data_IF_653630216585
#
_entry.id   IF_653630216585
#
_cell.length_a   1.000
_cell.length_b   1.000
_cell.length_c   1.000
_cell.angle_alpha   90.00
_cell.angle_beta   90.00
_cell.angle_gamma   90.00
#
_symmetry.space_group_name_H-M   'P 1'
#
loop_
_entity.id
_entity.type
_entity.pdbx_description
1 polymer ?
#
# COMPACT_ATOMS: atom_id res chain seq x y z
N UNK A 1 11.54 -0.52 -7.75
CA UNK A 1 10.96 -1.32 -9.00
C UNK A 1 12.44 -2.01 -8.38
N UNK A 2 14.15 -1.50 -8.48
CA UNK A 2 15.00 -1.84 -8.75
C UNK A 2 15.87 -2.71 -7.68
N UNK A 3 15.09 -3.10 -6.39
CA UNK A 3 14.97 -3.74 -5.51
C UNK A 3 14.90 -5.81 -5.72
N UNK A 4 14.95 -5.65 -6.88
CA UNK A 4 14.53 -7.12 -7.42
C UNK A 4 13.18 -8.02 -7.08
N UNK A 5 12.57 -7.43 -6.00
CA UNK A 5 11.04 -7.81 -6.14
C UNK A 5 9.96 -8.01 -7.34
N UNK A 6 9.83 -9.11 -7.51
CA UNK A 6 8.81 -9.24 -8.45
C UNK A 6 7.56 -10.34 -8.23
N UNK A 7 7.36 -10.74 -7.01
CA UNK A 7 5.84 -10.99 -6.55
C UNK A 7 5.33 -10.16 -5.21
N UNK A 8 4.47 -9.51 -5.54
CA UNK A 8 4.22 -8.32 -4.78
C UNK A 8 2.37 -8.79 -4.26
N UNK A 9 2.41 -8.41 -2.98
CA UNK A 9 0.93 -8.38 -2.68
C UNK A 9 0.57 -7.41 -2.08
N UNK A 10 -0.02 -6.32 -2.42
CA UNK A 10 -0.67 -4.99 -2.34
C UNK A 10 -2.16 -5.13 -1.40
N UNK A 11 -2.10 -5.02 -0.11
CA UNK A 11 -3.45 -4.75 0.84
C UNK A 11 -3.86 -3.56 0.76
N UNK A 12 -5.05 -3.21 0.66
CA UNK A 12 -5.65 -1.92 0.65
C UNK A 12 -6.73 -2.24 1.36
N UNK A 13 -6.94 -0.77 2.50
CA UNK A 13 -8.41 -0.86 3.05
C UNK A 13 -9.19 0.12 2.31
N UNK A 14 -8.36 0.77 0.99
CA UNK A 14 -9.98 1.35 0.20
C UNK A 14 -10.62 0.34 -0.77
N UNK A 15 -11.74 -0.03 -0.96
CA UNK A 15 -12.18 -0.98 -1.43
C UNK A 15 -12.35 -0.03 -2.97
N UNK A 16 -12.85 1.17 -3.25
CA UNK A 16 -12.82 1.86 -4.42
C UNK A 16 -11.83 2.06 -5.11
N UNK A 17 -10.52 2.02 -4.10
CA UNK A 17 -9.08 1.98 -5.32
C UNK A 17 -8.61 0.84 -5.43
N UNK A 18 -8.95 -0.22 -5.01
CA UNK A 18 -8.61 -1.76 -5.29
C UNK A 18 -10.11 -2.28 -6.61
N UNK A 19 -10.88 -1.89 -6.39
CA UNK A 19 -12.06 -1.87 -7.47
C UNK A 19 -11.36 -1.28 -8.80
N UNK A 20 -11.22 -0.06 -9.23
CA UNK A 20 -10.56 0.47 -10.13
C UNK A 20 -9.23 0.27 -10.60
N UNK A 21 -8.33 -0.04 -10.05
CA UNK A 21 -6.90 -0.80 -10.13
C UNK A 21 -7.30 -1.96 -10.85
N UNK A 22 -8.55 -3.02 -10.31
CA UNK A 22 -8.54 -4.35 -10.65
C UNK A 22 -9.73 -4.20 -12.20
N UNK A 23 -10.29 -3.29 -12.17
CA UNK A 23 -11.62 -3.43 -13.25
C UNK A 23 -10.48 -2.20 -14.10
N UNK A 24 -9.48 -1.62 -14.46
CA UNK A 24 -8.81 -0.99 -15.54
C UNK A 24 -9.59 0.63 -15.83
N UNK A 25 -10.03 0.59 -14.72
CA UNK A 25 -10.83 1.82 -14.29
C UNK A 25 -9.42 3.47 -14.32
N UNK A 26 -7.90 2.59 -14.27
CA UNK A 26 -7.08 3.47 -13.25
C UNK A 26 -6.47 4.39 -15.07
N UNK A 27 -6.56 3.68 -16.63
CA UNK A 27 -5.93 3.54 -17.92
C UNK A 27 -6.08 5.01 -18.13
N UNK A 28 -7.42 5.06 -18.11
CA UNK A 28 -8.21 6.93 -18.65
C UNK A 28 -8.34 7.32 -17.65
N UNK A 29 -8.21 7.40 -16.09
CA UNK A 29 -9.00 8.25 -15.19
C UNK A 29 -8.25 9.68 -15.60
N UNK A 30 -8.50 10.91 -14.92
CA UNK A 30 -8.23 12.58 -14.87
C UNK A 30 -7.36 12.08 -13.75
N UNK A 31 -7.19 11.60 -12.98
CA UNK A 31 -6.13 11.63 -12.09
C UNK A 31 -4.79 11.02 -12.37
N UNK A 32 -3.94 11.76 -12.05
CA UNK A 32 -2.29 11.12 -13.07
C UNK A 32 -2.04 9.72 -11.91
N UNK A 33 -2.62 9.89 -10.58
CA UNK A 33 -1.62 8.65 -9.61
C UNK A 33 -2.36 7.59 -10.00
N UNK A 34 -3.86 7.58 -10.59
CA UNK A 34 -4.39 6.43 -11.36
C UNK A 34 -3.48 6.02 -12.14
N UNK A 35 -3.72 6.85 -13.46
CA UNK A 35 -2.92 6.16 -14.62
C UNK A 35 -1.02 5.87 -14.46
N UNK A 36 -0.52 6.51 -13.09
CA UNK A 36 0.80 5.80 -12.54
C UNK A 36 0.87 4.65 -12.43
N UNK A 37 -0.18 4.55 -11.38
CA UNK A 37 -0.49 3.14 -10.30
C UNK A 37 -0.53 2.13 -11.78
N UNK A 38 -1.72 2.01 -12.53
CA UNK A 38 -2.20 1.23 -13.46
C UNK A 38 -0.59 1.08 -14.32
N UNK A 39 0.07 2.02 -14.75
CA UNK A 39 1.43 1.55 -15.59
C UNK A 39 2.42 0.59 -14.84
N UNK A 40 2.14 0.93 -13.39
CA UNK A 40 3.01 0.26 -12.41
C UNK A 40 2.90 -0.78 -11.94
N UNK A 41 1.59 -0.91 -12.30
CA UNK A 41 0.72 -2.48 -12.39
C UNK A 41 0.58 -3.64 -13.23
N UNK A 42 1.25 -2.73 -14.16
CA UNK A 42 1.94 -3.33 -15.89
C UNK A 42 3.43 -3.87 -15.97
N UNK A 43 4.09 -3.66 -15.28
CA UNK A 43 5.42 -3.63 -15.30
C UNK A 43 6.03 -5.27 -15.25
N UNK A 44 7.27 -5.96 -15.10
CA UNK A 44 7.69 -7.22 -15.33
C UNK A 44 7.41 -7.87 -13.82
N UNK A 45 6.15 -7.42 -13.18
CA UNK A 45 6.26 -9.00 -11.78
C UNK A 45 5.12 -9.10 -11.56
N UNK A 46 4.49 -10.38 -10.96
CA UNK A 46 3.24 -10.69 -10.34
C UNK A 46 2.95 -9.90 -9.26
N UNK A 47 1.64 -8.86 -9.34
CA UNK A 47 1.14 -8.25 -8.58
C UNK A 47 -0.36 -9.09 -8.22
N UNK A 48 -0.61 -9.14 -6.92
CA UNK A 48 -1.70 -9.73 -6.42
C UNK A 48 -2.30 -8.17 -5.09
N UNK A 49 -3.45 -7.31 -5.68
CA UNK A 49 -4.01 -6.82 -4.90
C UNK A 49 -5.47 -7.29 -4.35
N UNK A 50 -5.90 -6.87 -3.07
CA UNK A 50 -6.65 -7.43 -1.99
C UNK A 50 -7.12 -6.39 -1.06
N UNK A 51 -8.53 -5.68 -1.14
CA UNK A 51 -8.85 -4.99 -0.18
C UNK A 51 -8.70 -5.80 1.46
N UNK A 52 -8.35 -5.15 2.27
CA UNK A 52 -8.92 -5.74 3.64
C UNK A 52 -9.36 -4.50 4.56
N UNK A 53 -10.05 -5.49 5.80
CA UNK A 53 -10.73 -4.22 6.26
C UNK A 53 -9.39 -3.08 7.12
N UNK A 54 -9.67 -1.79 7.84
CA UNK A 54 -9.40 -0.84 8.22
C UNK A 54 -8.22 -1.42 9.40
N UNK A 55 -9.24 -2.20 10.19
CA UNK A 55 -8.47 -2.45 11.27
C UNK A 55 -7.59 -3.42 11.26
N UNK A 56 -7.03 -3.83 9.66
CA UNK A 56 -6.11 -4.86 9.17
C UNK A 56 -5.28 -3.98 8.73
N UNK A 57 -5.02 -2.56 8.62
CA UNK A 57 -4.26 -1.97 8.01
C UNK A 57 -3.40 -1.02 8.85
N UNK A 58 -3.08 -1.29 10.17
CA UNK A 58 -2.82 -0.59 11.24
C UNK A 58 -1.49 0.29 11.28
N UNK A 59 -0.66 -0.42 10.67
CA UNK A 59 0.99 -0.26 10.25
C UNK A 59 0.30 1.42 9.32
N UNK A 60 0.27 0.80 8.23
CA UNK A 60 -0.35 1.78 7.29
C UNK A 60 -1.07 3.28 7.67
N UNK A 61 -1.94 3.40 8.40
CA UNK A 61 -2.78 4.09 9.00
C UNK A 61 -1.34 4.77 9.59
N UNK A 62 -0.85 4.17 10.49
CA UNK A 62 -0.20 4.42 11.75
C UNK A 62 0.89 5.67 11.07
N UNK A 63 1.97 4.93 10.05
CA UNK A 63 2.88 5.77 9.26
C UNK A 63 2.22 6.93 8.14
N UNK A 64 0.73 6.86 8.13
CA UNK A 64 0.58 8.00 7.19
C UNK A 64 0.25 9.52 8.66
N UNK A 65 -0.45 8.59 9.76
CA UNK A 65 -0.36 10.01 11.24
C UNK A 65 1.07 10.72 11.51
N UNK A 66 2.30 9.81 10.90
CA UNK A 66 3.57 9.96 11.26
C UNK A 66 4.19 10.70 10.42
N UNK A 67 3.63 10.80 9.37
CA UNK A 67 3.80 11.49 7.94
C UNK A 67 3.82 13.17 8.04
N UNK A 68 2.63 13.33 9.36
CA UNK A 68 2.65 15.13 9.60
C UNK A 68 1.79 15.72 8.26
N UNK A 69 0.27 15.78 8.41
CA UNK A 69 -0.42 16.43 7.86
C UNK A 69 -0.17 18.22 7.68
N UNK A 70 0.65 18.30 6.83
CA UNK A 70 1.40 19.88 6.23
C UNK A 70 2.56 19.65 5.54
N UNK A 71 2.93 19.31 4.91
CA UNK A 71 3.78 18.68 4.11
C UNK A 71 3.73 18.04 2.82
N UNK A 72 3.44 18.10 1.93
CA UNK A 72 3.76 17.36 0.50
C UNK A 72 4.99 16.69 0.35
N UNK A 73 5.83 16.72 1.93
CA UNK A 73 7.18 16.18 1.31
C UNK A 73 6.80 14.73 2.12
N UNK A 74 7.64 13.54 1.15
CA UNK A 74 8.36 12.22 1.65
C UNK A 74 9.34 12.11 2.72
N UNK A 75 8.22 11.79 3.95
CA UNK A 75 9.28 11.54 5.24
C UNK A 75 10.04 10.17 5.30
N UNK A 76 11.46 10.23 4.97
CA UNK A 76 12.35 9.22 5.60
C UNK A 76 12.56 8.76 6.44
N UNK A 77 11.98 7.95 7.30
CA UNK A 77 12.80 7.29 8.67
C UNK A 77 14.20 6.36 8.36
N UNK A 78 15.27 6.63 8.72
CA UNK A 78 16.92 5.66 8.96
C UNK A 78 16.49 4.90 9.88
N UNK A 79 15.64 4.61 10.79
CA UNK A 79 15.50 3.75 11.36
C UNK A 79 14.21 3.72 11.92
N UNK A 80 13.73 2.61 11.84
CA UNK A 80 12.03 2.27 12.45
C UNK A 80 11.78 2.67 13.55
N UNK A 81 10.25 3.32 13.89
CA UNK A 81 10.18 3.92 15.03
C UNK A 81 9.41 2.69 15.78
N UNK A 82 9.70 2.80 16.93
CA UNK A 82 9.32 2.00 17.96
C UNK A 82 7.92 1.63 17.78
N UNK A 83 6.96 2.59 17.60
CA UNK A 83 5.65 2.01 17.49
C UNK A 83 5.34 1.29 16.32
N UNK A 84 6.48 1.69 15.18
CA UNK A 84 6.11 0.72 14.25
C UNK A 84 6.24 -0.87 14.81
N UNK A 85 7.66 -0.95 14.86
CA UNK A 85 7.62 -2.32 15.27
C UNK A 85 6.53 -3.44 16.15
N UNK A 86 6.35 -2.74 17.12
CA UNK A 86 5.13 -2.85 17.94
C UNK A 86 3.82 -3.45 17.02
N UNK A 87 3.83 -2.73 15.91
CA UNK A 87 2.46 -2.83 15.37
C UNK A 87 2.57 -4.20 13.72
N UNK A 88 4.05 -4.01 14.03
CA UNK A 88 4.55 -5.36 12.85
C UNK A 88 4.41 -6.53 13.27
N UNK A 89 4.89 -6.66 14.59
CA UNK A 89 4.95 -7.75 15.93
C UNK A 89 3.65 -8.44 15.78
N UNK A 90 2.59 -7.15 16.14
CA UNK A 90 1.31 -7.94 16.36
C UNK A 90 0.97 -8.27 14.45
N UNK A 91 1.01 -7.51 13.72
CA UNK A 91 0.82 -8.45 12.00
C UNK A 91 1.52 -9.16 12.35
N UNK A 92 2.54 -9.57 12.26
CA UNK A 92 3.37 -11.20 12.05
C UNK A 92 2.46 -11.95 12.54
N UNK A 93 1.55 -11.95 13.70
CA UNK A 93 0.55 -13.14 14.60
C UNK A 93 -0.36 -13.35 13.73
N UNK A 94 -1.12 -12.09 13.07
CA UNK A 94 -2.61 -12.70 12.44
C UNK A 94 -2.34 -13.81 11.48
N UNK A 95 -3.23 -14.92 11.79
CA UNK A 95 -3.17 -16.18 10.60
C UNK A 95 -3.60 -15.53 9.21
N UNK A 96 -3.08 -15.61 8.52
CA UNK A 96 -2.92 -15.69 6.38
C UNK A 96 -4.53 -17.00 6.56
N UNK A 97 -5.45 -16.28 6.90
CA UNK A 97 -6.72 -16.58 6.53
C UNK A 97 -7.05 -16.29 4.93
N UNK A 98 -6.77 -17.48 4.62
CA UNK A 98 -6.90 -17.81 2.64
C UNK A 98 -8.30 -18.07 2.15
#
# INVERSE_FOLDING_TARGET
WDKGFRKVEVKCDNALLVELLLFGGGASSSLVELRLLHQFLHRKWEIRIRHIPRTLNDVADHMTKCANIGSSLIRLFRSPLASVMNLLERDRNIPIFC
#
